data_IF_593955822551
#
_entry.id   IF_593955822551
#
_cell.length_a   1.000
_cell.length_b   1.000
_cell.length_c   1.000
_cell.angle_alpha   90.00
_cell.angle_beta   90.00
_cell.angle_gamma   90.00
#
_symmetry.space_group_name_H-M   'P 1'
#
loop_
_entity.id
_entity.type
_entity.pdbx_description
1 polymer ?
#
# COMPACT_ATOMS: atom_id res chain seq x y z
N UNK A 1 20.96 5.16 -4.70
CA UNK A 1 19.56 4.16 -5.53
C UNK A 1 19.22 4.99 -6.96
N UNK A 2 18.85 4.13 -8.18
CA UNK A 2 18.71 4.91 -9.27
C UNK A 2 17.11 5.64 -9.46
N UNK A 3 17.15 6.58 -9.98
CA UNK A 3 15.86 7.89 -10.35
C UNK A 3 14.34 6.51 -10.77
N UNK A 4 14.99 5.71 -11.79
CA UNK A 4 13.90 4.95 -11.91
C UNK A 4 13.42 3.86 -10.70
N UNK A 5 14.43 3.59 -10.16
CA UNK A 5 13.89 2.68 -8.93
C UNK A 5 13.26 2.96 -7.37
N UNK A 6 13.97 4.75 -7.56
CA UNK A 6 13.10 5.62 -6.87
C UNK A 6 11.59 5.79 -7.02
N UNK A 7 11.78 6.31 -8.08
CA UNK A 7 10.05 6.61 -8.91
C UNK A 7 9.05 5.58 -8.89
N UNK A 8 9.50 4.33 -9.13
CA UNK A 8 8.72 3.01 -8.81
C UNK A 8 8.74 2.61 -7.31
N UNK A 9 9.19 2.84 -6.84
CA UNK A 9 9.19 2.52 -5.43
C UNK A 9 8.19 3.44 -4.80
N UNK A 10 7.84 5.31 -5.50
CA UNK A 10 6.89 6.19 -5.10
C UNK A 10 5.53 5.58 -5.28
N UNK A 11 5.89 5.47 -6.96
CA UNK A 11 4.40 5.05 -7.45
C UNK A 11 3.98 3.43 -6.73
N UNK A 12 4.70 3.00 -6.18
CA UNK A 12 4.32 1.57 -5.61
C UNK A 12 3.49 1.75 -4.51
N UNK A 13 4.12 2.55 -3.64
CA UNK A 13 3.31 3.08 -2.17
C UNK A 13 2.44 3.96 -2.57
N UNK A 14 2.48 5.10 -3.28
CA UNK A 14 1.21 5.49 -3.21
C UNK A 14 0.03 4.81 -4.07
N UNK A 15 0.27 3.90 -5.07
CA UNK A 15 -1.08 3.37 -5.40
C UNK A 15 -1.34 2.07 -4.81
N UNK A 16 -0.40 1.37 -4.01
CA UNK A 16 -0.84 0.46 -2.48
C UNK A 16 -1.79 1.01 -1.58
N UNK A 17 -1.74 2.50 -0.86
CA UNK A 17 -2.06 3.20 0.01
C UNK A 17 -3.73 3.70 -0.75
N UNK A 18 -3.57 3.75 -2.10
CA UNK A 18 -5.03 4.47 -2.38
C UNK A 18 -5.91 3.12 -2.64
N UNK A 19 -5.24 2.16 -3.10
CA UNK A 19 -6.17 0.75 -3.41
C UNK A 19 -6.47 0.28 -1.83
N UNK A 20 -5.72 0.43 -0.69
CA UNK A 20 -6.50 0.10 0.53
C UNK A 20 -7.42 0.45 1.45
N UNK A 21 -7.02 2.39 1.06
CA UNK A 21 -7.99 3.33 1.19
C UNK A 21 -9.63 2.67 0.39
N UNK A 22 -9.27 2.40 -0.71
CA UNK A 22 -10.58 2.27 -1.82
C UNK A 22 -11.20 1.31 -1.37
N UNK A 23 -10.71 0.18 -0.90
CA UNK A 23 -11.16 -1.18 -0.40
C UNK A 23 -12.00 -0.79 0.63
N UNK A 24 -11.38 -0.36 1.99
CA UNK A 24 -11.56 -0.17 3.14
C UNK A 24 -13.11 0.91 2.89
N UNK A 25 -13.45 2.22 2.19
CA UNK A 25 -14.45 2.56 1.57
C UNK A 25 -15.27 1.84 0.68
N UNK A 26 -15.21 1.20 0.03
CA UNK A 26 -15.87 -0.14 -0.64
C UNK A 26 -16.63 -0.66 0.36
N UNK A 27 -16.23 -1.43 1.01
CA UNK A 27 -16.65 -2.40 2.75
C UNK A 27 -17.53 -1.34 3.71
N UNK A 28 -16.79 -0.06 4.36
CA UNK A 28 -17.75 0.55 4.68
C UNK A 28 -18.77 0.75 4.01
N UNK A 29 -19.40 1.19 2.90
CA UNK A 29 -20.46 1.92 2.04
C UNK A 29 -21.48 0.40 1.71
N UNK A 30 -20.67 -0.84 1.41
CA UNK A 30 -21.24 -1.84 1.46
C UNK A 30 -22.10 -2.45 2.89
N UNK A 31 -21.66 -2.07 4.27
CA UNK A 31 -21.49 -2.18 5.78
C UNK A 31 -21.20 -4.12 5.57
N UNK A 32 -19.99 -4.36 5.46
CA UNK A 32 -19.35 -5.46 4.74
C UNK A 32 -17.84 -5.80 5.49
N UNK A 33 -17.39 -4.96 6.79
CA UNK A 33 -16.68 -4.36 7.44
C UNK A 33 -16.20 -6.39 8.14
N UNK A 34 -15.25 -6.56 7.31
CA UNK A 34 -15.28 -8.64 7.79
C UNK A 34 -14.18 -8.99 7.73
N UNK A 35 -13.63 -10.34 8.30
CA UNK A 35 -12.12 -10.18 8.08
C UNK A 35 -11.85 -10.87 6.88
N UNK A 36 -12.38 -10.92 5.86
CA UNK A 36 -12.84 -10.82 4.15
C UNK A 36 -11.68 -9.88 3.84
N UNK A 37 -12.61 -8.37 4.45
CA UNK A 37 -11.97 -7.38 3.96
C UNK A 37 -10.34 -7.07 5.21
N UNK A 38 -10.24 -7.22 5.69
CA UNK A 38 -8.61 -7.48 6.70
C UNK A 38 -7.86 -8.22 5.48
N UNK A 39 -8.03 -9.94 4.73
CA UNK A 39 -6.84 -10.18 4.27
C UNK A 39 -7.04 -9.51 3.01
N UNK A 40 -8.19 -8.90 2.36
CA UNK A 40 -7.88 -7.91 1.57
C UNK A 40 -7.22 -6.76 1.32
N UNK A 41 -6.81 -5.94 2.77
CA UNK A 41 -5.87 -4.97 3.07
C UNK A 41 -4.80 -5.69 3.39
N UNK A 42 -4.61 -6.69 3.64
CA UNK A 42 -3.40 -6.54 4.87
C UNK A 42 -2.01 -6.71 3.64
N UNK A 43 -2.32 -7.41 1.99
CA UNK A 43 -1.16 -7.52 1.48
C UNK A 43 -0.97 -5.91 0.75
N UNK A 44 -1.75 -4.86 0.71
CA UNK A 44 -1.49 -3.89 0.55
C UNK A 44 -0.74 -3.00 1.45
N UNK A 45 -0.79 -3.18 2.67
CA UNK A 45 -0.22 -2.39 3.93
C UNK A 45 1.11 -3.39 3.66
N UNK A 46 1.17 -4.78 3.42
CA UNK A 46 2.77 -5.26 3.30
C UNK A 46 3.44 -4.75 1.85
N UNK A 47 3.02 -4.43 1.25
CA UNK A 47 3.08 -3.76 -0.27
C UNK A 47 3.99 -2.55 -0.26
N UNK A 48 3.01 -1.44 0.46
CA UNK A 48 2.84 -0.41 1.12
C UNK A 48 4.79 0.08 2.16
N UNK A 49 4.75 -0.73 3.12
CA UNK A 49 5.73 -0.96 4.06
C UNK A 49 6.81 -0.98 3.57
N UNK A 50 7.03 -2.61 2.46
CA UNK A 50 8.17 -2.99 1.48
C UNK A 50 8.71 -1.62 0.68
N UNK A 51 7.72 -0.90 -0.30
CA UNK A 51 8.04 0.09 -0.63
C UNK A 51 8.33 1.29 0.06
N UNK A 52 7.70 2.01 0.93
CA UNK A 52 8.56 2.80 1.88
C UNK A 52 9.26 2.34 2.84
N UNK A 53 9.59 1.59 3.21
CA UNK A 53 11.33 0.85 3.51
C UNK A 53 12.31 1.19 2.61
N UNK A 54 11.94 0.67 0.86
CA UNK A 54 13.13 0.57 0.31
C UNK A 54 13.11 2.13 -0.20
N UNK A 55 12.50 3.43 0.02
CA UNK A 55 12.63 4.35 -0.23
C UNK A 55 12.83 5.21 1.21
N UNK A 56 13.08 4.77 2.09
CA UNK A 56 13.38 5.54 3.63
C UNK A 56 14.60 4.98 3.78
N UNK A 57 15.39 3.52 3.45
CA UNK A 57 16.90 3.71 3.49
C UNK A 57 17.34 4.60 3.01
N UNK A 58 18.32 5.18 3.57
CA UNK A 58 19.11 5.75 3.34
C UNK A 58 20.22 5.26 2.97
N UNK A 59 21.01 4.68 2.01
CA UNK A 59 22.52 3.86 1.95
C UNK A 59 22.81 5.14 2.45
N UNK A 60 23.74 4.87 4.00
CA UNK A 60 24.45 5.27 5.10
C UNK A 60 25.80 4.32 4.51
#
# INVERSE_FOLDING_TARGET
MSGARRLFLWLLAALSAAAAIWVLVAAMRAEALSGQVFFAVLPLLMLFSIAWRGLSDKDD
#
